data_IF_397980270227
#
_entry.id   IF_397980270227
#
_cell.length_a   1.000
_cell.length_b   1.000
_cell.length_c   1.000
_cell.angle_alpha   90.00
_cell.angle_beta   90.00
_cell.angle_gamma   90.00
#
_symmetry.space_group_name_H-M   'P 1'
#
loop_
_entity.id
_entity.type
_entity.pdbx_description
1 polymer ?
#
# COMPACT_ATOMS: atom_id res chain seq x y z
N UNK A 1 -5.11 -4.77 0.71
CA UNK A 1 -3.80 -3.75 1.43
C UNK A 1 -2.69 -5.45 1.09
N UNK A 2 -1.28 -4.87 1.11
CA UNK A 2 -0.26 -5.99 1.06
C UNK A 2 0.12 -6.07 2.76
N UNK A 3 0.83 -6.77 2.83
CA UNK A 3 1.94 -7.05 3.76
C UNK A 3 3.28 -8.02 3.47
N UNK A 4 4.25 -7.03 3.88
CA UNK A 4 5.46 -7.46 4.14
C UNK A 4 5.81 -8.83 5.27
N UNK A 5 6.59 -9.78 4.93
CA UNK A 5 7.00 -11.06 5.76
C UNK A 5 7.68 -10.32 6.64
N UNK A 6 9.07 -9.91 5.91
CA UNK A 6 10.12 -9.55 6.14
C UNK A 6 10.27 -8.28 7.49
N UNK A 7 10.02 -7.35 7.50
CA UNK A 7 9.29 -6.29 7.98
C UNK A 7 8.31 -6.51 8.90
N UNK A 8 7.56 -7.19 9.07
CA UNK A 8 6.30 -7.52 9.75
C UNK A 8 5.16 -6.14 9.61
N UNK A 9 5.21 -6.01 8.34
CA UNK A 9 4.42 -3.99 8.53
C UNK A 9 3.48 -4.12 7.20
N UNK A 10 2.40 -3.59 7.44
CA UNK A 10 1.08 -3.26 6.09
C UNK A 10 1.99 -2.94 5.37
N UNK A 11 1.32 -2.28 3.99
CA UNK A 11 1.62 -1.78 2.77
C UNK A 11 0.73 -1.75 2.12
N UNK A 12 0.57 -0.21 1.77
CA UNK A 12 -0.67 0.47 1.09
C UNK A 12 -0.52 0.91 0.14
N UNK A 13 -0.68 0.67 -1.12
CA UNK A 13 -0.58 1.00 -2.52
C UNK A 13 -1.83 1.48 -2.67
N UNK A 14 -1.28 2.50 -3.56
CA UNK A 14 -2.12 3.64 -4.07
C UNK A 14 -1.54 4.27 -5.21
N UNK A 15 -3.12 4.19 -6.62
CA UNK A 15 -2.57 4.81 -7.45
C UNK A 15 -3.01 6.26 -7.61
N UNK A 16 -2.49 7.53 -7.89
CA UNK A 16 -2.64 8.52 -8.00
C UNK A 16 -2.71 8.91 -9.53
N UNK A 17 -4.37 9.25 -9.89
CA UNK A 17 -4.44 9.66 -11.11
C UNK A 17 -4.58 11.39 -11.23
N UNK A 18 -4.17 11.37 -12.40
CA UNK A 18 -4.25 13.39 -12.21
C UNK A 18 -5.52 14.01 -12.29
N UNK A 19 -5.62 14.79 -11.45
CA UNK A 19 -7.19 15.59 -10.83
C UNK A 19 -8.19 14.76 -10.10
N UNK A 20 -7.83 13.44 -9.20
CA UNK A 20 -8.75 12.37 -8.36
C UNK A 20 -8.41 13.17 -6.49
N UNK A 21 -7.40 13.89 -5.88
CA UNK A 21 -6.82 14.20 -5.26
C UNK A 21 -6.06 15.46 -5.00
N UNK A 22 -5.82 15.97 -3.94
CA UNK A 22 -5.06 17.68 -3.82
C UNK A 22 -3.73 17.30 -3.29
N UNK A 23 -3.08 17.77 -3.40
CA UNK A 23 -1.57 17.51 -2.93
C UNK A 23 -1.96 17.48 -1.38
N UNK A 24 -2.64 18.25 -0.51
CA UNK A 24 -2.96 18.42 0.54
C UNK A 24 -3.58 16.84 1.70
N UNK A 25 -4.29 16.56 1.03
CA UNK A 25 -5.79 15.77 1.31
C UNK A 25 -4.98 14.32 0.78
N UNK A 26 -3.88 14.31 -0.05
CA UNK A 26 -3.07 13.15 -0.10
C UNK A 26 -1.68 12.73 1.05
N UNK A 27 -1.42 14.21 1.53
CA UNK A 27 -0.14 14.12 2.60
C UNK A 27 -1.16 13.54 3.30
N UNK A 28 -2.21 14.99 3.56
CA UNK A 28 -3.06 13.73 5.10
C UNK A 28 -3.57 12.31 5.49
N UNK A 29 -3.90 11.88 3.98
CA UNK A 29 -3.85 10.34 4.21
C UNK A 29 -2.90 9.63 4.25
N UNK A 30 -1.95 10.04 3.27
CA UNK A 30 -0.47 9.41 3.39
C UNK A 30 -0.22 9.58 5.73
N UNK A 31 0.00 10.15 5.65
CA UNK A 31 0.21 10.46 7.32
C UNK A 31 -0.69 10.03 7.99
N UNK A 32 -1.95 9.28 7.95
CA UNK A 32 -2.57 8.50 8.32
C UNK A 32 -3.03 6.98 8.83
N UNK A 33 -2.17 6.60 7.15
CA UNK A 33 -1.69 5.34 7.26
C UNK A 33 -0.64 5.21 7.48
N UNK A 34 0.53 5.99 8.05
CA UNK A 34 1.75 6.22 8.57
C UNK A 34 1.56 5.60 10.21
N UNK A 35 0.50 6.76 10.76
CA UNK A 35 0.24 6.79 11.87
C UNK A 35 -0.20 5.16 12.74
N UNK A 36 -0.89 5.08 12.05
CA UNK A 36 -1.51 3.57 11.55
C UNK A 36 -0.32 2.57 11.60
N UNK A 37 0.92 2.57 11.48
CA UNK A 37 2.39 1.93 11.01
C UNK A 37 2.51 1.27 10.05
N UNK A 38 1.22 1.81 8.90
CA UNK A 38 1.09 1.32 7.36
C UNK A 38 3.02 2.01 6.92
N UNK A 39 2.74 1.03 5.48
CA UNK A 39 3.80 1.81 4.85
C UNK A 39 3.31 2.21 3.05
N UNK A 40 3.41 3.27 3.03
CA UNK A 40 2.26 3.90 1.53
C UNK A 40 3.28 4.02 0.84
N UNK A 41 3.43 3.27 -0.66
CA UNK A 41 3.68 3.27 -2.24
C UNK A 41 2.88 3.95 -2.71
N UNK A 42 3.36 5.49 -3.38
CA UNK A 42 2.53 6.33 -4.28
C UNK A 42 3.04 5.45 -5.53
N UNK A 43 2.17 5.51 -6.55
CA UNK A 43 2.44 4.51 -8.53
C UNK A 43 2.82 3.75 -8.37
N UNK A 44 2.64 2.75 -7.71
CA UNK A 44 3.09 1.31 -7.47
C UNK A 44 2.95 1.36 -9.14
N UNK A 45 4.01 -0.25 -9.65
CA UNK A 45 3.92 -0.90 -10.86
C UNK A 45 2.28 -1.39 -11.66
N UNK A 46 2.00 -1.53 -12.10
CA UNK A 46 0.68 -1.87 -12.48
C UNK A 46 0.73 -3.29 -12.61
N UNK A 47 1.70 -3.87 -12.82
CA UNK A 47 1.70 -5.46 -12.36
C UNK A 47 2.58 -5.88 -11.21
N UNK A 48 2.21 -7.18 -10.30
CA UNK A 48 2.92 -7.63 -9.53
C UNK A 48 4.08 -8.39 -10.25
N UNK A 49 4.83 -8.78 -9.66
CA UNK A 49 4.89 -8.65 -7.72
C UNK A 49 5.44 -7.94 -7.50
N UNK A 50 4.34 -7.04 -6.42
CA UNK A 50 4.59 -5.58 -5.79
C UNK A 50 5.75 -6.06 -4.38
N UNK A 51 7.07 -5.12 -4.70
CA UNK A 51 8.09 -5.41 -3.51
C UNK A 51 8.22 -4.16 -2.39
N UNK A 52 8.80 -4.93 -0.78
CA UNK A 52 8.15 -3.81 0.12
C UNK A 52 10.11 -2.48 -0.09
N UNK A 53 9.12 -1.55 -0.19
CA UNK A 53 9.88 -0.57 -0.59
C UNK A 53 11.38 -0.25 0.56
N UNK A 54 10.88 -0.88 1.94
CA UNK A 54 12.25 -1.21 2.77
C UNK A 54 13.62 -1.97 2.67
N UNK A 55 12.65 -3.19 2.67
CA UNK A 55 13.70 -4.55 2.01
C UNK A 55 14.17 -5.18 1.03
N UNK A 56 13.03 -4.85 -0.12
CA UNK A 56 12.96 -5.14 -1.49
C UNK A 56 12.13 -6.49 -1.51
N UNK A 57 11.70 -7.17 -0.39
CA UNK A 57 11.00 -8.70 -0.01
C UNK A 57 9.50 -8.48 -1.18
N UNK A 58 9.14 -9.34 -1.48
CA UNK A 58 7.77 -9.47 -2.31
C UNK A 58 6.70 -9.30 -1.18
N UNK A 59 5.75 -8.86 -1.74
CA UNK A 59 4.29 -8.32 -1.13
C UNK A 59 3.51 -9.51 -0.63
N UNK A 60 2.86 -9.89 -0.18
CA UNK A 60 1.75 -10.77 0.17
C UNK A 60 0.67 -10.00 -0.34
N UNK A 61 -0.16 -10.43 -0.97
CA UNK A 61 -1.81 -9.82 -0.78
C UNK A 61 -2.24 -10.33 0.58
N UNK A 62 -3.23 -9.47 1.02
CA UNK A 62 -3.82 -9.64 2.27
C UNK A 62 -5.30 -9.54 1.33
N UNK A 63 -5.60 -10.86 1.10
CA UNK A 63 -6.81 -10.97 0.70
C UNK A 63 -7.84 -11.36 1.65
N UNK A 64 -8.77 -10.14 1.99
CA UNK A 64 -10.24 -10.44 2.38
C UNK A 64 -10.72 -11.85 2.10
N UNK A 65 -10.50 -12.94 2.66
CA UNK A 65 -11.58 -14.37 2.73
C UNK A 65 -12.94 -13.76 2.50
N UNK A 66 -13.25 -13.54 0.91
CA UNK A 66 -14.81 -13.05 0.58
C UNK A 66 -15.06 -14.69 -0.02
N UNK A 67 -14.69 -15.87 0.96
CA UNK A 67 -16.06 -16.55 0.84
C UNK A 67 -17.36 -16.71 0.22
N UNK A 68 -17.35 -16.24 -0.73
CA UNK A 68 -18.82 -16.17 -1.16
C UNK A 68 -19.13 -17.62 -1.95
N UNK A 69 -19.92 -18.38 -1.32
CA UNK A 69 -20.57 -20.00 -1.75
C UNK A 69 -21.41 -19.24 -2.72
#
# INVERSE_FOLDING_TARGET
MFHCPKCNKNVVLMAISQGGINEEELNQLVESFKKDGNLVVLNPPPHPPYKCPVCSTELTRLENDTNFF
#
